data_IF_269870784987
#
_entry.id   IF_269870784987
#
_cell.length_a   1.000
_cell.length_b   1.000
_cell.length_c   1.000
_cell.angle_alpha   90.00
_cell.angle_beta   90.00
_cell.angle_gamma   90.00
#
_symmetry.space_group_name_H-M   'P 1'
#
loop_
_entity.id
_entity.type
_entity.pdbx_description
1 polymer ?
#
# COMPACT_ATOMS: atom_id res chain seq x y z
N UNK A 1 -31.53 -16.37 -15.67
CA UNK A 1 -29.90 -16.75 -15.93
C UNK A 1 -29.65 -18.30 -15.06
N UNK A 2 -29.60 -19.44 -15.36
CA UNK A 2 -28.41 -20.42 -14.16
C UNK A 2 -27.29 -19.58 -14.14
N UNK A 3 -26.70 -19.38 -13.35
CA UNK A 3 -25.02 -19.42 -13.02
C UNK A 3 -24.54 -20.23 -13.57
N UNK A 4 -23.37 -20.84 -14.61
CA UNK A 4 -22.67 -21.41 -14.59
C UNK A 4 -21.57 -21.17 -13.45
N UNK A 5 -21.25 -22.03 -12.49
CA UNK A 5 -20.45 -21.86 -11.96
C UNK A 5 -19.14 -22.39 -12.08
N UNK A 6 -19.40 -23.41 -12.90
CA UNK A 6 -18.07 -23.90 -13.08
C UNK A 6 -17.42 -23.38 -14.45
N UNK A 7 -18.41 -22.79 -15.23
CA UNK A 7 -17.37 -21.78 -16.40
C UNK A 7 -16.35 -20.51 -14.98
N UNK A 8 -17.15 -19.84 -14.22
CA UNK A 8 -16.79 -18.78 -13.41
C UNK A 8 -15.45 -19.25 -12.77
N UNK A 9 -15.37 -20.94 -12.17
CA UNK A 9 -13.96 -21.20 -11.69
C UNK A 9 -13.00 -21.42 -12.40
N UNK A 10 -13.15 -21.92 -13.78
CA UNK A 10 -12.50 -22.06 -14.85
C UNK A 10 -11.74 -20.75 -15.15
N UNK A 11 -12.36 -19.58 -15.24
CA UNK A 11 -12.45 -18.41 -15.67
C UNK A 11 -11.08 -17.60 -14.56
N UNK A 12 -11.73 -17.89 -13.24
CA UNK A 12 -10.35 -17.26 -11.71
C UNK A 12 -9.21 -18.18 -12.31
N UNK A 13 -9.30 -19.71 -12.21
CA UNK A 13 -8.17 -20.38 -12.37
C UNK A 13 -7.33 -19.59 -13.87
N UNK A 14 -7.55 -19.38 -14.18
CA UNK A 14 -6.82 -18.77 -15.71
C UNK A 14 -5.78 -17.75 -15.29
N UNK A 15 -7.17 -16.74 -15.04
CA UNK A 15 -6.60 -15.09 -14.11
C UNK A 15 -5.45 -15.86 -13.36
N UNK A 16 -5.76 -16.38 -12.28
CA UNK A 16 -4.70 -16.80 -11.42
C UNK A 16 -3.32 -17.13 -12.00
N UNK A 17 -3.82 -18.31 -13.36
CA UNK A 17 -2.30 -18.62 -14.02
C UNK A 17 -1.64 -17.77 -14.47
N UNK A 18 -2.41 -16.31 -15.16
CA UNK A 18 -1.77 -15.21 -15.67
C UNK A 18 -0.77 -14.39 -14.84
N UNK A 19 -1.76 -14.12 -13.07
CA UNK A 19 -0.86 -13.39 -12.36
C UNK A 19 -0.02 -13.67 -11.26
N UNK A 20 0.33 -14.97 -11.73
CA UNK A 20 1.31 -16.18 -11.22
C UNK A 20 2.49 -16.03 -11.82
N UNK A 21 2.30 -15.66 -13.12
CA UNK A 21 3.60 -15.39 -14.22
C UNK A 21 3.76 -14.03 -14.48
N UNK A 22 2.77 -13.14 -14.52
CA UNK A 22 2.38 -11.52 -14.68
C UNK A 22 2.09 -10.57 -13.78
N UNK A 23 2.91 -10.80 -12.02
CA UNK A 23 2.10 -10.23 -11.06
C UNK A 23 1.89 -8.51 -11.33
N UNK A 24 0.80 -8.26 -11.35
CA UNK A 24 0.04 -6.78 -11.39
C UNK A 24 0.95 -6.01 -10.76
N UNK A 25 1.87 -6.16 -9.52
CA UNK A 25 2.61 -5.40 -8.88
C UNK A 25 3.96 -5.78 -9.21
N UNK A 26 4.86 -5.16 -9.52
CA UNK A 26 6.41 -5.38 -9.39
C UNK A 26 6.70 -5.41 -7.42
N UNK A 27 6.97 -7.12 -7.25
CA UNK A 27 7.53 -6.99 -5.80
C UNK A 27 8.66 -5.62 -5.85
N UNK A 28 7.99 -5.19 -4.63
CA UNK A 28 9.17 -4.09 -4.40
C UNK A 28 10.12 -4.57 -3.71
N UNK A 29 11.67 -4.31 -3.69
CA UNK A 29 12.95 -4.82 -3.41
C UNK A 29 13.70 -3.91 -2.63
N UNK A 30 12.89 -3.35 -1.13
CA UNK A 30 13.78 -2.32 -0.57
C UNK A 30 15.22 -2.26 -0.85
N UNK A 31 15.78 -0.87 -1.23
CA UNK A 31 16.84 -0.47 -1.50
C UNK A 31 17.35 -0.21 -0.66
N UNK A 32 19.01 -0.94 -0.42
CA UNK A 32 19.87 -0.30 0.48
C UNK A 32 20.24 0.70 0.33
N UNK A 33 20.25 1.56 0.91
CA UNK A 33 20.22 2.97 0.65
C UNK A 33 22.45 3.00 0.32
N UNK A 34 21.94 3.06 -0.92
CA UNK A 34 23.36 3.40 -1.52
C UNK A 34 23.65 4.93 -2.10
N UNK A 35 24.55 5.45 -1.62
CA UNK A 35 24.88 6.71 -2.14
C UNK A 35 24.56 7.06 -3.44
N UNK A 36 24.69 6.07 -4.20
CA UNK A 36 23.87 6.37 -5.48
C UNK A 36 22.50 5.78 -6.56
N UNK A 37 21.59 5.57 -5.11
CA UNK A 37 20.61 5.02 -5.47
C UNK A 37 19.48 6.15 -4.52
N UNK A 38 18.72 6.51 -5.74
CA UNK A 38 17.64 7.56 -5.22
C UNK A 38 17.08 6.91 -3.94
N UNK A 39 16.57 8.02 -2.86
CA UNK A 39 16.04 7.52 -1.66
C UNK A 39 14.65 7.05 -1.95
N UNK A 40 14.40 6.20 -0.61
CA UNK A 40 13.01 5.66 -0.55
C UNK A 40 11.76 6.63 -0.54
N UNK A 41 11.02 6.73 -1.32
CA UNK A 41 10.03 8.19 -1.25
C UNK A 41 8.62 7.27 -0.12
N UNK A 42 8.90 8.01 1.04
CA UNK A 42 8.02 8.16 2.05
C UNK A 42 7.97 9.27 3.46
N UNK A 43 7.08 10.16 2.45
CA UNK A 43 7.45 11.57 2.92
C UNK A 43 5.72 11.67 3.34
N UNK A 44 6.21 12.07 4.75
CA UNK A 44 4.34 12.57 5.59
C UNK A 44 4.28 14.10 5.21
N UNK A 45 2.91 14.00 5.22
CA UNK A 45 2.62 16.07 4.83
C UNK A 45 1.24 15.93 6.09
N UNK A 46 1.45 17.36 6.78
CA UNK A 46 0.08 17.40 7.41
C UNK A 46 -1.44 18.49 6.29
N UNK A 47 -1.23 18.91 5.28
CA UNK A 47 -1.43 18.97 4.72
C UNK A 47 -1.58 19.08 3.04
N UNK A 48 -2.76 18.85 2.39
CA UNK A 48 -3.12 18.22 1.51
C UNK A 48 -2.42 18.80 0.36
N UNK A 49 -2.63 19.85 0.19
CA UNK A 49 -1.80 20.92 -0.96
C UNK A 49 -0.29 20.53 -0.87
N UNK A 50 0.37 20.46 -0.29
CA UNK A 50 1.57 20.17 0.29
C UNK A 50 2.36 18.86 -0.01
N UNK A 51 1.60 17.69 -0.07
CA UNK A 51 1.47 16.14 -0.42
C UNK A 51 1.48 16.29 -2.30
N UNK A 52 0.62 17.43 -2.53
CA UNK A 52 0.05 17.05 -4.36
C UNK A 52 1.63 18.36 -5.07
N UNK A 53 2.27 19.35 -4.17
CA UNK A 53 2.93 19.79 -4.80
C UNK A 53 4.40 19.04 -4.67
N UNK A 54 4.55 18.29 -3.37
CA UNK A 54 5.79 17.38 -3.55
C UNK A 54 5.57 16.28 -4.75
N UNK A 55 3.96 15.86 -5.00
CA UNK A 55 4.35 14.52 -5.94
C UNK A 55 4.42 15.12 -7.31
N UNK A 56 4.14 16.79 -7.41
CA UNK A 56 4.05 17.43 -8.71
C UNK A 56 5.89 17.37 -8.99
N UNK A 57 6.54 16.91 -7.95
CA UNK A 57 8.19 17.47 -8.22
C UNK A 57 8.92 16.39 -8.14
N UNK A 58 8.34 15.05 -7.88
CA UNK A 58 8.68 13.91 -8.22
C UNK A 58 8.92 13.17 -9.34
N UNK A 59 9.86 12.91 -10.20
CA UNK A 59 9.89 11.79 -10.90
C UNK A 59 9.02 10.56 -11.64
N UNK A 60 9.69 9.68 -9.84
CA UNK A 60 8.61 8.63 -10.24
C UNK A 60 7.35 8.26 -9.97
N UNK A 61 6.17 7.40 -9.81
CA UNK A 61 4.85 7.05 -10.06
C UNK A 61 4.90 7.61 -8.41
N UNK A 62 4.64 7.93 -7.85
CA UNK A 62 4.10 8.55 -6.46
C UNK A 62 2.65 8.77 -6.44
N UNK A 63 1.68 8.32 -5.20
CA UNK A 63 0.89 8.59 -4.59
C UNK A 63 0.57 8.97 -3.65
N UNK A 64 -0.65 9.64 -3.47
CA UNK A 64 -0.80 10.19 -2.22
C UNK A 64 -1.85 9.54 -1.26
N UNK A 65 -1.85 9.18 0.10
CA UNK A 65 -2.74 8.51 0.02
C UNK A 65 -3.43 9.37 1.77
N UNK A 66 -4.46 8.79 2.42
CA UNK A 66 -4.82 9.60 3.56
C UNK A 66 -4.69 8.54 4.94
N UNK A 67 -3.74 8.80 5.64
CA UNK A 67 -4.06 7.97 6.69
C UNK A 67 -4.53 8.90 7.85
N UNK A 68 -5.53 7.96 8.39
CA UNK A 68 -6.50 7.72 9.64
C UNK A 68 -5.75 7.54 10.82
N UNK A 69 -5.71 8.04 11.90
CA UNK A 69 -5.23 7.86 12.91
C UNK A 69 -6.18 6.72 13.89
N UNK A 70 -6.51 5.89 14.42
CA UNK A 70 -7.16 5.10 15.03
C UNK A 70 -7.17 5.22 16.52
N UNK A 71 -8.01 5.82 17.29
CA UNK A 71 -7.75 6.04 18.29
C UNK A 71 -8.10 7.10 18.82
N UNK A 72 -7.98 8.11 18.04
CA UNK A 72 -8.28 9.90 18.96
C UNK A 72 -9.57 9.85 19.78
N UNK A 73 -8.70 9.92 20.75
CA UNK A 73 -10.43 10.20 22.08
C UNK A 73 -11.19 11.13 21.79
N UNK A 74 -12.58 10.93 21.65
CA UNK A 74 -13.50 12.22 21.80
C UNK A 74 -13.27 13.65 21.59
N UNK A 75 -12.56 14.02 21.94
CA UNK A 75 -12.16 15.79 22.00
C UNK A 75 -11.14 15.72 21.03
N UNK A 76 -10.54 15.26 20.21
CA UNK A 76 -9.64 15.90 19.08
C UNK A 76 -9.97 15.41 17.87
N UNK A 77 -11.02 16.55 16.76
CA UNK A 77 -10.94 16.68 15.41
C UNK A 77 -11.56 14.98 15.32
N UNK A 78 -11.95 14.42 15.01
CA UNK A 78 -12.58 13.34 14.09
C UNK A 78 -12.49 13.95 12.67
N UNK A 79 -11.38 13.17 12.30
CA UNK A 79 -11.41 13.45 10.40
C UNK A 79 -9.70 14.26 10.33
N UNK A 80 -9.31 14.54 11.09
CA UNK A 80 -7.73 15.03 11.25
C UNK A 80 -7.11 13.65 10.40
N UNK A 81 -6.68 14.23 9.17
CA UNK A 81 -5.90 13.10 7.99
C UNK A 81 -4.17 13.47 7.80
N UNK A 82 -3.56 12.61 7.75
CA UNK A 82 -2.09 12.98 7.66
C UNK A 82 -1.47 11.92 6.05
N UNK A 83 -1.32 12.85 5.15
CA UNK A 83 -1.32 12.53 3.86
C UNK A 83 0.42 11.89 3.98
N UNK A 84 0.89 10.42 3.22
CA UNK A 84 2.00 10.12 3.21
C UNK A 84 2.17 9.91 1.27
N UNK A 85 3.17 10.19 0.81
CA UNK A 85 3.34 10.61 -0.64
C UNK A 85 4.66 9.40 -0.88
N UNK A 86 4.02 7.86 -1.43
CA UNK A 86 4.94 7.30 -1.61
C UNK A 86 4.42 6.36 -3.01
N UNK A 87 5.54 5.33 -3.48
CA UNK A 87 4.88 4.75 -4.55
C UNK A 87 3.86 3.34 -4.43
N UNK A 88 3.11 3.17 -5.05
CA UNK A 88 2.05 1.63 -4.79
C UNK A 88 2.80 0.55 -4.01
N UNK A 89 3.97 0.07 -4.81
CA UNK A 89 4.74 -1.00 -4.55
C UNK A 89 5.00 -0.89 -2.70
N UNK A 90 5.64 0.27 -2.71
CA UNK A 90 6.59 0.80 -1.50
C UNK A 90 5.21 0.67 -0.36
N UNK A 91 4.36 1.41 -0.82
CA UNK A 91 3.37 1.04 0.54
C UNK A 91 2.73 -0.34 0.25
N UNK A 92 2.82 -1.09 -0.52
CA UNK A 92 2.38 -2.80 -0.18
C UNK A 92 2.86 -3.42 0.46
N UNK A 93 4.08 -3.41 0.25
CA UNK A 93 5.41 -3.85 1.33
C UNK A 93 5.43 -3.74 2.72
N UNK A 94 5.02 -2.56 2.88
CA UNK A 94 4.86 -2.25 4.06
C UNK A 94 3.50 -2.43 5.03
N UNK A 95 2.93 -2.44 4.10
CA UNK A 95 1.33 -2.60 4.15
C UNK A 95 0.89 -4.84 4.76
N UNK A 96 1.61 -5.10 3.77
CA UNK A 96 1.94 -6.46 3.67
C UNK A 96 2.41 -7.05 4.90
N UNK A 97 3.69 -6.60 5.05
CA UNK A 97 4.92 -6.92 6.21
C UNK A 97 4.31 -6.58 7.71
N UNK A 98 3.41 -5.90 8.04
CA UNK A 98 2.86 -5.13 9.16
C UNK A 98 1.59 -6.03 9.23
N UNK A 99 0.65 -6.01 8.18
CA UNK A 99 -0.34 -7.01 8.40
C UNK A 99 -0.49 -8.28 8.07
N UNK A 100 0.82 -9.00 7.80
CA UNK A 100 1.15 -10.53 8.27
C UNK A 100 1.62 -10.57 9.82
N UNK A 101 2.50 -9.92 10.10
CA UNK A 101 2.92 -9.99 11.35
C UNK A 101 2.16 -9.63 12.65
N UNK A 102 0.69 -8.91 12.19
CA UNK A 102 0.06 -8.40 12.74
C UNK A 102 -0.99 -9.92 13.36
N UNK A 103 -1.18 -10.60 12.57
CA UNK A 103 -1.62 -11.75 12.16
C UNK A 103 -1.01 -13.10 12.87
N UNK A 104 0.17 -12.91 13.38
CA UNK A 104 1.06 -14.07 13.47
C UNK A 104 1.08 -13.30 14.92
N UNK A 105 1.10 -12.42 15.27
CA UNK A 105 0.77 -11.69 16.42
C UNK A 105 -0.37 -12.20 17.48
N UNK A 106 -1.39 -12.34 16.92
CA UNK A 106 -2.59 -12.34 17.26
C UNK A 106 -2.91 -14.06 17.76
N UNK A 107 -1.87 -14.93 17.02
CA UNK A 107 -1.95 -16.36 17.40
C UNK A 107 -0.60 -16.92 18.11
N UNK A 108 0.12 -15.88 18.78
CA UNK A 108 0.81 -16.11 20.13
C UNK A 108 0.21 -15.08 20.79
N UNK A 109 -0.79 -15.33 21.90
CA UNK A 109 -1.32 -15.14 23.02
C UNK A 109 -1.51 -16.60 23.46
N UNK A 110 -0.25 -16.48 24.80
CA UNK A 110 -0.14 -17.57 25.68
C UNK A 110 -1.56 -17.72 26.74
#
# INVERSE_FOLDING_TARGET
MKRNWQKRVKDIEALAGIYQRYPINPTYKPRLSKPWQPESIWKLFYRQHQAFNFSKSCKEDVHIFALEKEGQKKDIAFGQRIYLVTTHSELWFYYHVYFCMNFYSRYYVY
#
